data_IF_120964796483
#
_entry.id   IF_120964796483
#
_cell.length_a   1.000
_cell.length_b   1.000
_cell.length_c   1.000
_cell.angle_alpha   90.00
_cell.angle_beta   90.00
_cell.angle_gamma   90.00
#
_symmetry.space_group_name_H-M   'P 1'
#
loop_
_entity.id
_entity.type
_entity.pdbx_description
1 polymer ?
#
# COMPACT_ATOMS: atom_id res chain seq x y z
N UNK A 1 -2.19 -9.23 -8.84
CA UNK A 1 -1.05 -9.17 -9.18
C UNK A 1 -0.99 -9.79 -7.45
N UNK A 2 -0.04 -10.16 -6.77
CA UNK A 2 0.39 -10.10 -5.27
C UNK A 2 0.33 -8.69 -4.75
N UNK A 3 -0.37 -8.28 -3.59
CA UNK A 3 -0.45 -7.66 -3.00
C UNK A 3 1.10 -6.82 -2.71
N UNK A 4 1.70 -5.68 -3.15
CA UNK A 4 3.31 -4.98 -2.40
C UNK A 4 2.60 -4.62 -1.43
N UNK A 5 4.16 -4.81 -0.72
CA UNK A 5 4.17 -4.25 1.22
C UNK A 5 3.29 -2.44 1.04
N UNK A 6 3.34 -2.20 0.00
CA UNK A 6 2.89 -0.46 0.15
C UNK A 6 1.21 -0.87 0.06
N UNK A 7 0.56 -1.76 -0.85
CA UNK A 7 -0.81 -2.13 -0.76
C UNK A 7 -1.42 -2.47 0.54
N UNK A 8 -0.93 -3.13 1.24
CA UNK A 8 -1.20 -3.58 2.16
C UNK A 8 -1.09 -2.46 3.62
N UNK A 9 -0.36 -1.44 3.58
CA UNK A 9 0.40 -0.30 4.47
C UNK A 9 -1.06 0.47 3.84
N UNK A 10 -1.20 0.76 2.69
CA UNK A 10 -2.20 1.80 2.42
C UNK A 10 -3.87 0.96 2.77
N UNK A 11 -4.03 -0.18 2.48
CA UNK A 11 -5.29 -0.89 3.63
C UNK A 11 -5.17 -0.68 5.08
N UNK A 12 -4.65 -0.92 5.56
CA UNK A 12 -3.65 -1.15 7.04
C UNK A 12 -4.43 0.91 7.55
N UNK A 13 -3.82 1.90 6.39
CA UNK A 13 -4.40 3.07 7.02
C UNK A 13 -5.70 3.97 6.87
N UNK A 14 -6.83 2.86 6.14
CA UNK A 14 -7.91 3.26 6.21
C UNK A 14 -8.91 2.63 6.99
N UNK A 15 -8.14 2.13 8.01
CA UNK A 15 -8.92 1.33 8.97
C UNK A 15 -8.43 2.46 10.14
N UNK A 16 -9.35 3.45 10.99
CA UNK A 16 -8.71 4.45 11.62
C UNK A 16 -8.76 3.91 13.27
N UNK A 17 -8.56 2.35 13.43
CA UNK A 17 -8.44 2.00 14.67
C UNK A 17 -7.20 0.78 14.58
N UNK A 18 -6.49 1.07 13.36
CA UNK A 18 -5.50 0.34 12.91
C UNK A 18 -4.06 0.99 13.68
N UNK A 19 -3.78 0.07 14.18
CA UNK A 19 -1.96 0.22 15.22
C UNK A 19 -1.40 1.54 14.15
N UNK A 20 -0.96 1.10 12.83
CA UNK A 20 -0.56 1.68 11.78
C UNK A 20 -0.98 3.45 12.02
N UNK A 21 -1.85 3.74 11.91
CA UNK A 21 -2.69 5.08 12.41
C UNK A 21 -2.03 5.26 13.96
N UNK A 22 -2.26 5.13 14.94
CA UNK A 22 -1.75 5.68 15.99
C UNK A 22 -0.50 5.39 16.17
N UNK A 23 0.42 4.76 15.68
CA UNK A 23 2.10 4.91 15.43
C UNK A 23 2.20 6.15 15.14
N UNK A 24 1.74 6.27 13.16
CA UNK A 24 2.11 7.47 12.28
C UNK A 24 1.31 9.00 13.38
N UNK A 25 0.51 8.75 14.12
CA UNK A 25 0.03 9.74 14.56
C UNK A 25 1.04 10.37 15.63
N UNK A 26 1.43 9.48 16.76
CA UNK A 26 2.62 9.29 17.27
C UNK A 26 4.17 9.80 16.51
N UNK A 27 3.95 9.96 15.89
CA UNK A 27 5.14 10.10 15.29
C UNK A 27 4.95 11.10 14.54
N UNK A 28 3.94 12.17 14.51
CA UNK A 28 3.74 13.52 13.79
C UNK A 28 3.28 13.50 12.50
N UNK A 29 2.90 12.19 11.82
CA UNK A 29 2.74 11.61 10.60
C UNK A 29 1.02 11.63 10.23
N UNK A 30 0.76 12.59 9.61
CA UNK A 30 -1.15 12.32 9.27
C UNK A 30 -1.16 11.48 8.38
N UNK A 31 -1.94 10.17 8.92
CA UNK A 31 -2.37 9.30 8.11
C UNK A 31 -3.05 8.88 7.06
N UNK A 32 -3.76 9.99 6.87
CA UNK A 32 -4.50 9.99 5.69
C UNK A 32 -3.73 10.75 4.56
N UNK A 33 -3.19 11.86 4.55
CA UNK A 33 -2.18 12.35 3.83
C UNK A 33 -1.11 11.07 2.67
N UNK A 34 -0.62 10.73 4.08
CA UNK A 34 0.29 9.21 3.90
C UNK A 34 -0.26 8.51 2.71
N UNK A 35 -1.65 7.52 3.43
CA UNK A 35 -2.56 7.20 2.19
C UNK A 35 -2.58 7.55 1.06
N UNK A 36 -2.86 8.91 0.84
CA UNK A 36 -3.29 9.43 -0.27
C UNK A 36 -1.79 9.35 -1.35
N UNK A 37 -0.75 9.50 -0.78
CA UNK A 37 0.26 9.46 -0.80
C UNK A 37 0.50 8.02 -1.73
N UNK A 38 0.88 7.15 -1.10
CA UNK A 38 0.95 5.25 -1.72
C UNK A 38 -0.09 5.25 -2.90
N UNK A 39 -1.44 5.66 -2.79
CA UNK A 39 -2.09 5.33 -3.48
C UNK A 39 -2.28 6.58 -4.74
N UNK A 40 -1.45 7.45 -5.07
CA UNK A 40 -0.82 8.09 -6.25
C UNK A 40 0.67 7.28 -6.66
N UNK A 41 1.18 6.88 -5.86
CA UNK A 41 2.83 5.88 -6.46
C UNK A 41 2.17 4.56 -6.80
N UNK A 42 0.77 4.08 -6.35
CA UNK A 42 0.25 2.78 -6.89
C UNK A 42 -0.25 3.15 -8.25
N UNK A 43 -1.15 4.78 -8.62
CA UNK A 43 -1.31 4.62 -10.31
C UNK A 43 -0.20 5.20 -10.70
N UNK A 44 1.16 5.66 -10.45
CA UNK A 44 2.03 5.96 -11.40
C UNK A 44 3.24 4.49 -11.56
N UNK A 45 3.05 3.31 -11.15
CA UNK A 45 3.52 1.94 -11.18
C UNK A 45 3.03 1.77 -12.85
N UNK A 46 3.67 1.73 -13.43
CA UNK A 46 3.38 0.71 -15.08
C UNK A 46 2.96 -0.44 -14.29
N UNK A 47 1.89 -0.40 -15.23
CA UNK A 47 1.79 -2.12 -15.03
C UNK A 47 2.34 -3.22 -15.93
N UNK A 48 3.59 -3.38 -15.31
CA UNK A 48 4.29 -4.22 -15.46
C UNK A 48 4.59 -5.70 -14.24
N UNK A 49 3.36 -6.17 -14.51
CA UNK A 49 3.51 -7.86 -14.14
C UNK A 49 2.54 -8.38 -15.27
N UNK A 50 2.31 -9.13 -16.83
CA UNK A 50 1.90 -10.01 -17.29
C UNK A 50 2.82 -11.11 -16.30
N UNK A 51 2.35 -12.05 -16.82
CA UNK A 51 2.74 -13.91 -16.29
C UNK A 51 4.09 -14.03 -16.64
N UNK A 52 4.51 -14.88 -15.27
CA UNK A 52 6.04 -15.33 -15.74
C UNK A 52 5.43 -17.30 -15.45
N UNK A 53 4.80 -17.86 -16.62
CA UNK A 53 5.43 -19.42 -17.43
C UNK A 53 6.31 -19.77 -16.53
N UNK A 54 5.54 -20.44 -15.10
CA UNK A 54 5.56 -21.71 -14.80
C UNK A 54 5.02 -22.77 -13.82
N UNK A 55 4.08 -23.29 -15.02
CA UNK A 55 3.48 -24.32 -14.90
C UNK A 55 2.99 -25.07 -16.48
N UNK A 56 4.11 -25.26 -17.12
CA UNK A 56 4.17 -25.62 -18.48
C UNK A 56 5.49 -26.43 -18.03
N UNK A 57 5.60 -28.03 -17.20
CA UNK A 57 5.89 -29.02 -17.66
C UNK A 57 5.27 -30.16 -16.84
#
# INVERSE_FOLDING_TARGET
GPARGVDLLAGLLLDPESRAVEVLARAGIDAREAAARLDNDAEDLPDGHAEDARAAC
#
